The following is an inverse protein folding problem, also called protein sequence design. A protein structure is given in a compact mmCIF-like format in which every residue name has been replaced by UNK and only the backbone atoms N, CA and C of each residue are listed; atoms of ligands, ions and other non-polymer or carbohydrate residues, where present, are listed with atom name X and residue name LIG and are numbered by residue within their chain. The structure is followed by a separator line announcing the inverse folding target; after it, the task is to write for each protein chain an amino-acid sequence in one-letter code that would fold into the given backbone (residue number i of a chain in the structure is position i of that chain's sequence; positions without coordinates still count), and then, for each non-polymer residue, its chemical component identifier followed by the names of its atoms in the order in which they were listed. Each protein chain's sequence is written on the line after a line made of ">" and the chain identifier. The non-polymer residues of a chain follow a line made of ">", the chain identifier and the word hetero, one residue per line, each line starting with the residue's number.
data_IF_972597218600
#
_entry.id   IF_972597218600
#
_cell.length_a   1.000
_cell.length_b   1.000
_cell.length_c   1.000
_cell.angle_alpha   90.00
_cell.angle_beta   90.00
_cell.angle_gamma   90.00
#
_symmetry.space_group_name_H-M   'P 1'
#
loop_
_entity.id
_entity.type
_entity.pdbx_description
1 polymer ?
#
# COMPACT_ATOMS: atom_id res chain seq x y z
N UNK A 1 4.14 11.10 -0.34
CA UNK A 1 2.19 11.20 0.63
C UNK A 1 2.11 11.85 -0.48
N UNK A 2 1.78 12.58 -1.44
CA UNK A 2 0.63 13.21 -2.21
C UNK A 2 1.08 12.40 -3.53
N UNK A 3 2.13 12.18 -4.01
CA UNK A 3 2.49 11.11 -5.31
C UNK A 3 1.71 9.85 -4.88
N UNK A 4 1.83 9.24 -4.17
CA UNK A 4 1.02 8.22 -3.35
C UNK A 4 -0.32 7.73 -3.24
N UNK A 5 -1.15 9.21 -2.77
CA UNK A 5 -2.33 9.10 -3.33
C UNK A 5 -3.10 9.28 -4.25
N UNK A 6 -2.26 9.86 -4.99
CA UNK A 6 -2.72 10.66 -6.42
C UNK A 6 -2.74 9.45 -7.06
N UNK A 7 -1.37 8.19 -7.19
CA UNK A 7 -1.38 7.48 -7.90
C UNK A 7 -2.73 6.30 -7.73
N UNK A 8 -2.37 6.28 -6.12
CA UNK A 8 -3.32 5.00 -5.61
C UNK A 8 -4.97 5.26 -6.10
N UNK A 9 -5.36 6.35 -6.23
CA UNK A 9 -6.86 6.91 -6.36
C UNK A 9 -7.09 6.85 -7.82
N UNK A 10 -6.34 7.47 -8.93
CA UNK A 10 -6.31 7.15 -10.03
C UNK A 10 -6.62 5.92 -10.63
N UNK A 11 -5.93 4.87 -10.26
CA UNK A 11 -5.93 3.31 -10.29
C UNK A 11 -6.96 2.80 -9.63
N UNK A 12 -7.86 3.35 -8.06
CA UNK A 12 -8.59 2.70 -7.69
C UNK A 12 -10.22 2.57 -8.43
N UNK A 13 -10.31 4.00 -9.11
CA UNK A 13 -11.75 4.63 -9.98
C UNK A 13 -10.72 3.41 -10.94
N UNK A 14 -10.53 2.92 -11.79
CA UNK A 14 -10.19 2.27 -12.77
C UNK A 14 -10.61 0.52 -12.05
N UNK A 15 -9.77 0.16 -11.34
CA UNK A 15 -10.23 -1.21 -10.72
C UNK A 15 -12.04 -1.17 -10.33
N UNK A 16 -12.49 -0.07 -9.87
CA UNK A 16 -14.08 0.08 -9.85
C UNK A 16 -15.12 0.47 -10.68
N UNK A 17 -14.49 0.11 -12.29
CA UNK A 17 -14.64 0.40 -13.04
C UNK A 17 -15.72 2.35 -13.46
N UNK A 18 -15.25 2.94 -12.28
CA UNK A 18 -16.02 4.59 -12.39
C UNK A 18 -15.89 4.60 -13.88
N UNK A 19 -17.23 5.70 -13.95
CA UNK A 19 -17.53 5.73 -15.45
C UNK A 19 -16.86 5.04 -16.77
N UNK A 20 -17.21 3.51 -16.26
CA UNK A 20 -16.99 2.85 -17.62
C UNK A 20 -15.55 2.54 -18.03
N UNK A 21 -14.46 3.13 -16.87
CA UNK A 21 -12.88 3.21 -17.32
C UNK A 21 -12.45 2.17 -16.59
N UNK A 22 -12.19 0.56 -17.23
CA UNK A 22 -11.42 -0.45 -17.14
C UNK A 22 -10.10 -0.66 -16.83
N UNK A 23 -9.19 0.32 -18.07
CA UNK A 23 -8.16 0.13 -18.63
C UNK A 23 -7.20 0.42 -17.76
N UNK A 24 -6.09 0.57 -16.70
CA UNK A 24 -5.50 1.37 -16.43
C UNK A 24 -3.87 1.64 -17.09
N UNK A 25 -4.18 1.15 -18.17
CA UNK A 25 -2.76 1.71 -18.86
C UNK A 25 -2.35 3.72 -19.34
N UNK A 26 -3.41 4.18 -19.05
CA UNK A 26 -3.08 5.44 -18.91
C UNK A 26 -2.67 6.01 -17.49
N UNK A 27 -2.33 5.41 -16.74
CA UNK A 27 -2.50 5.60 -15.04
C UNK A 27 -0.53 4.95 -15.20
N UNK A 28 -0.09 4.25 -16.05
CA UNK A 28 1.52 4.09 -16.23
C UNK A 28 1.87 5.41 -15.87
N UNK A 29 1.87 6.73 -16.85
CA UNK A 29 2.29 7.88 -16.26
C UNK A 29 2.77 8.28 -15.02
N UNK A 30 1.22 8.07 -14.09
CA UNK A 30 1.67 7.92 -12.74
C UNK A 30 2.02 7.57 -11.79
N UNK A 31 1.91 5.78 -12.66
CA UNK A 31 2.43 4.60 -11.60
C UNK A 31 4.40 5.28 -12.09
N UNK A 32 5.02 5.07 -12.89
CA UNK A 32 6.67 5.19 -13.18
C UNK A 32 6.98 6.75 -12.83
N UNK A 33 6.37 8.04 -13.28
CA UNK A 33 7.00 8.72 -12.55
C UNK A 33 6.16 9.27 -11.56
N UNK A 34 4.96 9.62 -11.00
CA UNK A 34 4.77 10.54 -9.87
C UNK A 34 4.94 8.91 -8.69
N UNK A 35 5.04 8.21 -8.68
CA UNK A 35 5.22 7.15 -7.90
C UNK A 35 6.44 6.89 -8.00
N UNK A 36 6.49 5.95 -8.71
CA UNK A 36 8.07 5.34 -9.37
C UNK A 36 9.20 6.47 -8.81
N UNK A 37 9.56 7.42 -10.00
CA UNK A 37 10.58 8.55 -9.34
C UNK A 37 9.93 9.48 -8.19
N UNK A 38 9.10 10.04 -8.05
CA UNK A 38 8.56 11.02 -7.62
C UNK A 38 8.86 10.43 -5.62
N UNK A 39 8.14 9.32 -5.28
CA UNK A 39 8.22 8.61 -4.51
C UNK A 39 10.03 8.33 -3.92
N UNK A 40 10.54 7.79 -4.94
CA UNK A 40 11.88 7.81 -5.00
C UNK A 40 12.99 8.83 -4.61
N UNK A 41 12.32 9.65 -4.90
CA UNK A 41 13.13 10.98 -4.89
C UNK A 41 12.84 11.67 -3.15
N UNK A 42 11.54 11.71 -3.34
CA UNK A 42 10.96 11.98 -1.77
C UNK A 42 11.60 11.12 -0.81
N UNK A 43 11.84 9.83 -0.73
CA UNK A 43 12.31 9.13 0.00
C UNK A 43 13.97 9.20 0.77
N UNK A 44 14.44 10.03 -0.52
CA UNK A 44 16.14 10.61 -0.05
C UNK A 44 16.32 11.25 1.02
N UNK A 45 14.89 12.39 0.40
CA UNK A 45 14.73 13.51 1.62
C UNK A 45 14.37 13.05 3.53
N UNK A 46 13.87 11.94 3.25
CA UNK A 46 13.52 11.04 4.63
C UNK A 46 14.33 10.46 4.83
N UNK A 47 15.64 9.68 4.42
CA UNK A 47 16.89 9.68 4.71
C UNK A 47 17.61 10.65 5.67
N UNK A 48 17.12 11.49 4.76
CA UNK A 48 18.62 12.47 5.03
C UNK A 48 17.75 13.48 6.66
N UNK A 49 16.37 13.30 6.67
CA UNK A 49 15.57 13.51 8.11
C UNK A 49 15.77 12.57 9.19
N UNK A 50 16.63 11.62 8.77
CA UNK A 50 16.14 10.30 10.07
C UNK A 50 15.50 9.49 9.99
N UNK A 51 14.21 9.54 9.17
CA UNK A 51 12.92 8.68 9.32
C UNK A 51 13.40 8.10 7.93
N UNK A 52 13.77 6.29 9.34
CA UNK A 52 13.55 5.46 8.86
C UNK A 52 12.49 4.20 7.87
N UNK A 53 11.54 4.55 8.99
CA UNK A 53 10.65 4.29 8.70
C UNK A 53 9.73 4.78 7.27
N UNK A 54 9.40 6.54 6.98
CA UNK A 54 8.87 6.87 5.75
C UNK A 54 10.06 6.67 4.64
N UNK A 55 11.17 6.43 4.99
CA UNK A 55 11.86 6.31 3.75
C UNK A 55 11.87 4.85 3.17
N UNK A 56 11.74 3.78 4.33
CA UNK A 56 11.58 2.35 3.99
C UNK A 56 10.14 2.46 2.87
N UNK A 57 9.08 2.84 3.37
CA UNK A 57 7.93 2.82 2.89
C UNK A 57 7.90 3.23 1.64
N UNK A 58 8.31 4.86 1.49
CA UNK A 58 8.28 5.59 0.25
C UNK A 58 9.02 5.15 -0.82
N UNK A 59 10.19 4.60 -0.35
CA UNK A 59 10.99 3.39 -1.27
C UNK A 59 10.30 2.20 -1.92
N UNK A 60 9.78 1.63 -0.69
CA UNK A 60 9.17 0.01 -1.42
C UNK A 60 8.03 0.87 -2.46
N UNK A 61 7.02 1.45 -2.09
CA UNK A 61 5.55 1.72 -2.75
C UNK A 61 6.45 2.83 -4.34
N UNK A 62 7.35 3.20 -4.16
CA UNK A 62 7.70 3.42 -5.09
C UNK A 62 8.40 2.62 -6.70
N UNK A 63 9.27 1.15 -5.98
CA UNK A 63 9.54 0.35 -6.66
C UNK A 63 8.14 -0.27 -6.98
N UNK A 64 7.46 -0.83 -6.42
CA UNK A 64 6.80 -1.13 -6.70
C UNK A 64 5.50 -0.21 -7.46
N UNK A 65 4.96 0.65 -7.42
CA UNK A 65 4.26 1.05 -8.33
C UNK A 65 4.91 1.59 -10.21
N UNK A 66 6.32 1.58 -9.84
CA UNK A 66 7.56 1.18 -10.76
C UNK A 66 7.35 0.48 -11.53
N UNK A 67 7.30 -0.61 -11.03
CA UNK A 67 7.61 -2.35 -11.35
C UNK A 67 6.08 -2.61 -11.67
N UNK A 68 5.13 -2.25 -11.39
CA UNK A 68 3.53 -2.73 -11.71
C UNK A 68 3.03 -1.84 -13.22
N UNK A 69 3.81 -0.47 -13.18
CA UNK A 69 3.79 0.27 -14.41
C UNK A 69 4.60 -0.20 -15.51
N UNK A 70 5.50 -1.03 -15.17
CA UNK A 70 6.64 -1.45 -16.40
C UNK A 70 5.60 -2.38 -16.62
N UNK A 71 5.29 -3.53 -16.02
CA UNK A 71 4.40 -4.78 -16.32
C UNK A 71 3.33 -4.22 -17.45
N UNK A 72 2.88 -3.23 -17.01
CA UNK A 72 1.62 -2.91 -18.07
C UNK A 72 2.33 -2.26 -19.29
N UNK A 73 3.45 -1.82 -19.69
CA UNK A 73 3.97 -1.11 -20.57
C UNK A 73 3.89 -1.87 -22.05
N UNK A 74 2.70 -2.31 -23.01
CA UNK A 74 3.11 -3.28 -23.95
C UNK A 74 4.35 -3.63 -24.70
N UNK A 75 5.12 -2.12 -24.72
CA UNK A 75 6.45 -1.83 -25.75
C UNK A 75 7.28 -2.40 -25.34
N UNK A 76 6.67 -3.26 -23.81
CA UNK A 76 7.95 -3.71 -23.18
C UNK A 76 7.81 -5.61 -23.08
N UNK A 77 7.06 -6.01 -24.24
CA UNK A 77 6.53 -7.28 -24.48
C UNK A 77 6.54 -8.34 -23.20
N UNK A 78 5.98 -7.99 -22.00
CA UNK A 78 6.14 -8.89 -20.72
C UNK A 78 5.10 -10.32 -21.15
N UNK A 79 3.44 -9.68 -21.18
CA UNK A 79 2.62 -9.99 -21.38
C UNK A 79 2.84 -10.94 -22.64
N UNK A 80 4.00 -10.79 -23.70
CA UNK A 80 3.96 -11.50 -25.45
C UNK A 80 4.89 -12.26 -24.73
N UNK A 81 6.07 -12.19 -23.93
CA UNK A 81 7.18 -13.60 -23.47
C UNK A 81 6.13 -14.56 -22.66
N UNK A 82 4.48 -14.46 -21.93
CA UNK A 82 3.96 -15.76 -21.90
C UNK A 82 3.08 -16.06 -22.93
N UNK A 83 2.84 -15.37 -24.25
CA UNK A 83 2.30 -15.43 -25.03
C UNK A 83 0.60 -15.06 -25.10
N UNK A 84 0.41 -13.80 -24.17
CA UNK A 84 -0.93 -13.26 -24.19
C UNK A 84 -1.08 -13.10 -22.93
N UNK A 85 -2.40 -13.12 -22.91
CA UNK A 85 -2.82 -12.74 -21.09
C UNK A 85 -3.20 -14.53 -21.01
N UNK A 86 -1.82 -14.93 -20.27
CA UNK A 86 -2.44 -16.80 -20.28
C UNK A 86 -2.67 -17.16 -19.06
N UNK A 87 -3.12 -18.37 -18.32
CA UNK A 87 -3.10 -18.76 -16.66
C UNK A 87 -1.96 -18.53 -16.17
N UNK A 88 -0.74 -18.80 -17.02
CA UNK A 88 0.46 -18.21 -16.41
C UNK A 88 1.12 -16.96 -16.13
N UNK A 89 0.85 -15.78 -16.91
CA UNK A 89 1.00 -14.61 -16.76
C UNK A 89 0.05 -14.37 -15.50
N UNK A 90 -1.27 -14.61 -15.51
CA UNK A 90 -1.88 -14.06 -14.67
C UNK A 90 -1.74 -14.87 -13.22
N UNK A 91 -1.24 -15.59 -13.17
CA UNK A 91 -0.95 -16.41 -11.89
C UNK A 91 0.86 -15.71 -11.30
N UNK A 92 1.54 -15.71 -12.48
CA UNK A 92 2.81 -14.94 -11.98
C UNK A 92 2.45 -13.14 -11.65
N UNK A 93 1.47 -12.94 -11.92
CA UNK A 93 0.71 -11.15 -11.63
C UNK A 93 0.62 -11.22 -10.36
N UNK A 94 -0.66 -12.26 -9.76
CA UNK A 94 -1.16 -12.61 -8.70
C UNK A 94 0.48 -12.75 -7.59
N UNK A 95 1.38 -13.61 -7.79
CA UNK A 95 2.36 -13.84 -6.70
C UNK A 95 3.16 -12.62 -6.70
N UNK A 96 3.11 -11.44 -8.16
CA UNK A 96 3.86 -10.04 -8.22
C UNK A 96 3.34 -9.27 -7.13
N UNK A 97 1.76 -9.39 -6.93
CA UNK A 97 1.04 -8.74 -5.75
C UNK A 97 0.92 -9.20 -4.85
N UNK A 98 1.02 -10.55 -4.41
CA UNK A 98 0.75 -11.36 -3.24
C UNK A 98 2.26 -10.75 -2.13
N UNK A 99 3.10 -10.81 -3.09
CA UNK A 99 4.37 -10.80 -2.18
C UNK A 99 4.34 -9.45 -1.76
N UNK A 100 3.93 -8.40 -2.31
CA UNK A 100 4.29 -7.22 -2.22
C UNK A 100 3.13 -6.73 -0.85
N UNK A 101 1.84 -7.66 -1.03
CA UNK A 101 0.92 -7.47 0.93
C UNK A 101 1.61 -7.69 2.00
N UNK A 102 2.28 -9.00 1.64
CA UNK A 102 3.30 -9.81 2.87
C UNK A 102 4.63 -8.66 2.85
N UNK A 103 5.20 -7.83 2.25
CA UNK A 103 5.94 -7.02 2.92
C UNK A 103 4.76 -5.53 3.38
N UNK A 104 3.78 -5.55 2.44
CA UNK A 104 2.86 -4.48 3.24
C UNK A 104 2.15 -4.76 4.99
N UNK A 105 2.27 -6.19 5.39
CA UNK A 105 1.80 -6.34 6.61
C UNK A 105 3.10 -6.12 7.54
N UNK A 106 4.44 -5.88 7.12
CA UNK A 106 5.04 -5.35 7.70
C UNK A 106 4.90 -3.52 8.81
N UNK A 107 4.64 -3.61 7.71
CA UNK A 107 4.05 -1.56 7.53
C UNK A 107 2.91 -1.52 8.26
N UNK A 108 2.34 -2.50 8.22
CA UNK A 108 0.99 -2.12 9.04
C UNK A 108 1.30 -2.58 10.29
N UNK A 109 1.83 -3.66 10.66
CA UNK A 109 2.55 -3.90 12.07
C UNK A 109 2.82 -2.64 12.69
N UNK A 110 4.10 -2.11 12.33
CA UNK A 110 4.90 -1.51 12.67
C UNK A 110 4.23 0.15 12.80
N UNK A 111 3.53 0.36 11.68
CA UNK A 111 2.29 1.57 11.77
C UNK A 111 1.44 1.47 13.17
N UNK A 112 1.38 0.37 13.84
CA UNK A 112 0.32 0.10 15.09
C UNK A 112 1.31 1.13 16.19
N UNK A 113 2.17 1.74 16.22
CA UNK A 113 3.01 2.31 17.01
C UNK A 113 2.99 3.45 16.72
N UNK A 114 2.63 3.96 15.55
CA UNK A 114 2.38 5.97 14.99
C UNK A 114 0.79 5.99 15.36
N UNK A 115 -0.04 5.80 14.58
CA UNK A 115 -0.87 6.72 14.42
C UNK A 115 -2.46 6.03 13.50
N UNK A 116 -3.48 6.37 14.25
CA UNK A 116 -4.83 5.09 13.77
C UNK A 116 -4.59 5.44 12.33
N UNK A 117 -4.94 6.84 11.59
CA UNK A 117 -4.24 7.43 9.71
C UNK A 117 -3.83 6.52 9.36
N UNK A 118 -2.64 5.88 9.87
CA UNK A 118 -1.46 5.15 9.45
C UNK A 118 -2.02 3.71 9.31
N UNK A 119 -2.49 3.24 10.42
CA UNK A 119 -2.67 2.12 10.80
C UNK A 119 -4.14 1.65 9.55
N UNK A 120 -4.86 2.79 9.28
CA UNK A 120 -5.97 2.21 8.90
C UNK A 120 -5.67 2.33 7.32
N UNK A 121 -5.08 3.36 6.94
CA UNK A 121 -4.34 3.33 5.33
C UNK A 121 -3.51 1.82 4.82
N UNK A 122 -2.37 1.65 6.02
CA UNK A 122 -1.61 0.37 5.68
C UNK A 122 -2.88 -1.29 5.57
N UNK A 123 -4.13 -0.66 6.50
CA UNK A 123 -5.04 -2.35 6.59
C UNK A 123 -5.74 -2.25 5.67
N UNK A 124 -6.39 -0.91 5.07
CA UNK A 124 -6.94 -0.89 3.78
C UNK A 124 -6.21 -1.10 2.29
N UNK A 125 -4.66 -0.43 2.53
CA UNK A 125 -3.59 -1.03 1.72
C UNK A 125 -3.60 -2.47 1.37
N UNK A 126 -3.34 -3.23 2.40
CA UNK A 126 -3.34 -4.80 2.52
C UNK A 126 -4.51 -5.20 1.51
N UNK A 127 -5.67 -5.05 2.36
CA UNK A 127 -6.74 -5.69 1.64
C UNK A 127 -6.70 -5.55 0.51
N UNK A 128 -6.66 -3.86 -0.04
CA UNK A 128 -6.63 -3.76 -2.02
C UNK A 128 -5.15 -4.69 -2.51
N UNK A 129 -4.31 -5.43 -1.76
CA UNK A 129 -3.19 -6.50 -2.72
C UNK A 129 -3.44 -7.45 -2.63
N UNK A 130 -4.76 -7.67 -1.64
CA UNK A 130 -4.83 -9.34 -1.16
C UNK A 130 -5.50 -9.19 -2.42
N UNK A 131 -6.90 -8.64 -1.75
CA UNK A 131 -8.22 -9.00 -3.18
C UNK A 131 -7.53 -8.69 -4.70
N UNK A 132 -6.59 -7.86 -5.12
CA UNK A 132 -6.09 -7.87 -6.05
C UNK A 132 -4.82 -8.57 -6.75
N UNK A 133 -4.20 -9.35 -5.97
CA UNK A 133 -3.56 -10.94 -6.01
C UNK A 133 -4.83 -12.15 -6.25
N UNK A 134 -5.79 -12.12 -5.77
CA UNK A 134 -6.51 -13.41 -5.25
C UNK A 134 -7.61 -12.79 -6.90
N UNK A 135 -7.70 -12.00 -7.36
CA UNK A 135 -8.35 -11.72 -8.76
C UNK A 135 -7.81 -12.25 -9.72
N UNK A 136 -6.23 -11.75 -9.97
CA UNK A 136 -5.16 -12.33 -10.87
C UNK A 136 -5.01 -14.24 -10.95
N UNK A 137 -5.22 -14.28 -9.67
CA UNK A 137 -5.07 -16.13 -9.57
C UNK A 137 -6.75 -16.41 -9.81
N UNK A 138 -8.09 -16.13 -9.53
CA UNK A 138 -8.99 -16.63 -9.66
C UNK A 138 -9.19 -16.18 -11.32
N UNK A 139 -8.93 -14.76 -11.89
CA UNK A 139 -8.71 -15.19 -13.81
C UNK A 139 -8.00 -16.02 -14.06
N UNK A 140 -6.83 -16.60 -13.55
CA UNK A 140 -5.99 -17.46 -14.23
C UNK A 140 -7.22 -18.72 -14.16
N UNK A 141 -7.70 -18.74 -13.41
CA UNK A 141 -8.40 -20.16 -12.81
C UNK A 141 -10.07 -20.31 -14.07
N UNK A 142 -9.83 -19.04 -15.14
CA UNK A 142 -10.81 -18.93 -15.99
C UNK A 142 -12.23 -18.05 -15.49
N UNK A 143 -12.00 -17.69 -13.84
CA UNK A 143 -13.51 -17.12 -13.48
C UNK A 143 -13.34 -15.95 -13.59
N UNK A 144 -13.70 -15.40 -14.59
CA UNK A 144 -13.97 -13.53 -15.07
C UNK A 144 -14.77 -13.02 -14.69
N UNK A 145 -16.20 -13.60 -14.14
CA UNK A 145 -16.56 -12.54 -13.31
C UNK A 145 -16.49 -12.36 -11.30
N UNK A 146 -15.95 -13.23 -11.11
CA UNK A 146 -15.51 -13.53 -9.48
C UNK A 146 -13.95 -12.88 -9.74
N UNK A 147 -13.28 -12.85 -10.57
CA UNK A 147 -11.81 -11.93 -10.65
C UNK A 147 -12.68 -10.27 -10.47
N UNK A 148 -13.65 -10.07 -11.36
CA UNK A 148 -14.36 -8.57 -11.59
C UNK A 148 -14.65 -8.12 -10.46
N UNK A 149 -15.44 -8.90 -9.62
CA UNK A 149 -15.71 -8.56 -7.96
C UNK A 149 -14.73 -8.52 -6.78
N UNK A 150 -13.79 -9.52 -7.20
CA UNK A 150 -12.29 -8.96 -6.41
C UNK A 150 -11.51 -7.95 -6.45
N UNK A 151 -11.65 -7.54 -8.08
CA UNK A 151 -10.63 -6.59 -9.10
C UNK A 151 -11.67 -5.20 -7.92
N UNK A 152 -12.61 -5.06 -8.13
CA UNK A 152 -13.64 -4.32 -7.73
C UNK A 152 -13.95 -3.97 -6.34
N UNK A 153 -13.69 -4.83 -5.25
CA UNK A 153 -13.22 -4.93 -3.86
C UNK A 153 -12.17 -4.14 -3.60
N UNK A 154 -11.10 -4.70 -4.72
CA UNK A 154 -9.76 -4.15 -3.83
C UNK A 154 -9.47 -2.81 -4.51
N UNK A 155 -10.33 -2.24 -5.80
CA UNK A 155 -10.59 -0.93 -5.82
C UNK A 155 -11.36 0.27 -4.67
N UNK A 156 -12.54 -0.49 -4.07
CA UNK A 156 -12.68 -0.06 -3.41
C UNK A 156 -11.53 0.12 -1.85
N UNK A 157 -10.86 -0.73 -1.54
CA UNK A 157 -10.13 -0.63 -0.53
C UNK A 157 -8.71 0.43 -0.81
N UNK A 158 -8.51 0.27 -2.32
CA UNK A 158 -7.35 1.47 -2.81
C UNK A 158 -8.30 2.83 -2.96
N UNK A 159 -9.05 3.08 -2.84
CA UNK A 159 -9.75 4.46 -2.78
C UNK A 159 -10.07 4.80 -1.19
N UNK A 160 -9.92 3.79 -0.58
CA UNK A 160 -10.23 4.24 1.28
C UNK A 160 -8.80 4.60 1.69
N UNK A 161 -8.09 3.98 1.16
CA UNK A 161 -6.65 4.35 1.31
C UNK A 161 -5.99 5.33 1.00
N UNK A 162 -6.25 5.85 -0.67
CA UNK A 162 -5.97 7.39 -1.09
C UNK A 162 -6.38 8.34 -0.39
N UNK A 163 -7.83 8.27 0.10
CA UNK A 163 -8.75 9.29 0.89
C UNK A 163 -7.52 9.41 2.36
N UNK A 164 -6.97 8.31 3.16
CA UNK A 164 -6.18 8.88 4.14
C UNK A 164 -4.98 9.27 3.63
N UNK A 165 -4.51 8.72 2.40
CA UNK A 165 -2.98 9.12 2.18
C UNK A 165 -3.29 10.82 1.92
N UNK A 166 -4.18 11.41 1.12
CA UNK A 166 -4.66 12.66 1.31
C UNK A 166 -4.97 13.32 2.40
N UNK A 167 -5.75 12.86 3.64
CA UNK A 167 -5.76 12.98 4.77
C UNK A 167 -4.40 13.43 5.40
N UNK A 168 -3.66 12.23 5.36
CA UNK A 168 -1.97 12.64 5.70
C UNK A 168 -1.46 13.74 4.93
N UNK A 169 -1.46 14.44 3.99
CA UNK A 169 -1.22 15.54 3.14
C UNK A 169 -1.75 16.25 3.57
N UNK A 170 -2.83 16.88 4.22
CA UNK A 170 -3.54 17.54 4.42
C UNK A 170 -2.66 17.96 5.84
N UNK A 171 -2.79 17.32 6.61
CA UNK A 171 -2.06 17.26 7.65
C UNK A 171 -0.67 17.55 8.11
N UNK A 172 -0.12 17.48 7.16
CA UNK A 172 1.35 18.25 7.01
C UNK A 172 1.42 19.19 6.36
N UNK A 173 0.66 19.24 5.22
CA UNK A 173 0.42 20.94 5.08
C UNK A 173 -0.20 22.05 5.78
N UNK A 174 -1.09 21.49 6.22
CA UNK A 174 -1.67 22.24 7.60
C UNK A 174 -0.48 22.87 8.75
N UNK A 175 0.12 21.39 9.11
CA UNK A 175 1.05 21.73 10.43
C UNK A 175 2.82 22.79 10.07
N UNK A 176 2.39 22.73 8.42
CA UNK A 176 4.14 23.72 7.92
C UNK A 176 3.55 25.41 7.52
N UNK A 177 1.85 25.43 7.01
CA UNK A 177 1.30 26.43 6.10
C UNK A 177 0.41 27.54 7.50
N UNK A 178 -0.24 26.42 7.87
CA UNK A 178 -1.43 26.53 8.98
C UNK A 178 -1.50 26.95 10.08
N UNK A 179 -2.32 27.97 10.83
CA UNK A 179 -1.93 27.90 12.68
C UNK A 179 -3.21 26.94 13.63
N UNK A 180 -3.43 25.95 12.27
CA UNK A 180 -4.31 24.95 12.95
C UNK A 180 -3.65 23.30 12.62
N UNK A 181 -3.74 22.33 13.37
CA UNK A 181 -3.38 20.61 13.36
C UNK A 181 -4.71 20.14 13.04
N UNK A 182 -4.63 19.20 12.00
CA UNK A 182 -5.58 18.35 12.03
C UNK A 182 -5.18 17.18 12.55
N UNK A 183 -6.11 16.18 13.40
CA UNK A 183 -5.67 15.10 14.47
C UNK A 183 -5.39 13.76 13.57
N UNK A 184 -4.12 13.30 13.79
CA UNK A 184 -3.50 12.19 12.91
C UNK A 184 -3.88 10.53 14.30
N UNK A 185 -4.62 11.40 15.19
CA UNK A 185 -4.67 10.05 16.38
C UNK A 185 -3.68 9.06 17.01
N UNK A 186 -2.46 9.89 18.01
CA UNK A 186 -1.39 8.96 18.17
C UNK A 186 -2.07 8.15 19.10
N UNK A 187 -1.35 6.50 18.88
CA UNK A 187 -1.48 5.45 19.19
C UNK A 187 -0.24 5.33 20.18
N UNK A 188 1.11 5.76 19.93
CA UNK A 188 2.00 5.53 20.52
C UNK A 188 1.43 5.33 22.52
N UNK A 189 0.86 6.17 23.12
CA UNK A 189 0.38 5.86 24.64
C UNK A 189 0.09 4.54 24.47
N UNK A 190 -1.24 3.90 23.82
CA UNK A 190 -1.60 2.84 24.27
C UNK A 190 -0.62 1.65 23.99
N UNK A 191 0.00 1.92 22.91
CA UNK A 191 1.08 0.73 22.63
C UNK A 191 1.89 0.18 24.29
N UNK A 192 2.65 1.54 24.23
CA UNK A 192 3.39 1.99 25.46
C UNK A 192 3.29 1.06 26.69
N UNK A 193 2.21 1.21 27.04
CA UNK A 193 1.07 0.59 27.98
C UNK A 193 1.15 -0.76 28.08
N UNK A 194 0.66 -1.55 26.02
CA UNK A 194 0.53 -2.66 26.36
C UNK A 194 2.12 -3.26 26.44
N UNK A 195 2.73 -2.97 25.90
CA UNK A 195 4.17 -3.43 26.12
C UNK A 195 4.69 -3.37 27.61
N UNK A 196 4.66 -2.62 28.45
CA UNK A 196 4.31 -2.89 29.95
C UNK A 196 3.79 -3.87 30.32
N UNK A 197 2.76 -4.21 30.17
CA UNK A 197 1.74 -4.96 31.05
C UNK A 197 2.15 -6.46 30.35
N UNK A 198 2.99 -6.60 28.75
CA UNK A 198 3.15 -8.15 28.25
C UNK A 198 4.54 -8.93 28.86
N UNK A 199 5.54 -7.15 29.41
CA UNK A 199 6.47 -7.50 30.06
C UNK A 199 6.28 -8.00 31.27
N UNK A 200 5.62 -7.59 32.03
CA UNK A 200 5.48 -8.10 33.35
C UNK A 200 4.93 -9.39 34.02
N UNK A 201 4.54 -10.61 33.34
CA UNK A 201 3.85 -11.70 34.14
C UNK A 201 5.28 -12.47 34.27
N UNK A 202 6.84 -12.56 34.38
CA UNK A 202 7.90 -13.60 34.37
C UNK A 202 8.85 -13.35 35.36
N UNK A 203 8.74 -12.59 35.85
CA UNK A 203 9.75 -12.24 37.32
C UNK A 203 9.38 -12.33 38.37
N UNK A 204 8.36 -13.33 38.76
CA UNK A 204 7.81 -13.27 40.08
C UNK A 204 8.20 -14.87 40.76
N UNK A 205 8.37 -15.85 39.57
CA UNK A 205 8.47 -17.00 39.64
C UNK A 205 10.09 -17.87 40.16
N UNK A 206 10.80 -16.98 40.16
CA UNK A 206 12.21 -17.64 39.84
C UNK A 206 13.45 -16.88 41.60
N UNK A 207 12.93 -16.36 42.82
CA UNK A 207 13.26 -15.62 43.90
C UNK A 207 12.41 -16.40 44.72
N UNK A 208 11.60 -16.95 45.07
CA UNK A 208 10.82 -18.32 46.21
C UNK A 208 11.74 -19.52 46.80
N UNK A 209 12.91 -20.51 45.41
CA UNK A 209 13.05 -21.48 45.39
C UNK A 209 15.08 -21.55 45.89
N UNK A 210 15.10 -20.23 46.41
CA UNK A 210 16.66 -20.43 46.79
C UNK A 210 16.66 -20.38 47.89
#
# INVERSE_FOLDING_TARGET
>A
MGGFATTLLSVSLAMMNFRGVFSQTIFMGDLCFVAGIGLLISAQWEMVRGNTFSYTVLSAYALFYGGYGVILIPALGIADAYGGYTPEYHNALGFFVLLWAVFNLFFLLASCTLNIVYILLFLTLELCLVFDAASSFVLADGLVEKSANLMTAAGAFAFVSSLLGYYSVLHYLCQDALPFNVPMGDTSRAWKRWCKKTSSPSLKTDEEMA
#
